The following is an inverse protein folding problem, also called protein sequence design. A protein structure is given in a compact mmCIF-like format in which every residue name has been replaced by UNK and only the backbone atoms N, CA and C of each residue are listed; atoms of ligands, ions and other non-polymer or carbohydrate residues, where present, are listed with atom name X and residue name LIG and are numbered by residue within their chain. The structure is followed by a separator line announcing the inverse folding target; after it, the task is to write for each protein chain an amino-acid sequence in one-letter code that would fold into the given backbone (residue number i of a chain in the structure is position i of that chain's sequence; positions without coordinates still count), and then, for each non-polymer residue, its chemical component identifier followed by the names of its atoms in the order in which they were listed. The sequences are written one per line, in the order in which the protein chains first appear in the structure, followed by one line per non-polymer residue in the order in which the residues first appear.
data_IF_384374972755
#
_entry.id   IF_384374972755
#
_cell.length_a   1.000
_cell.length_b   1.000
_cell.length_c   1.000
_cell.angle_alpha   90.00
_cell.angle_beta   90.00
_cell.angle_gamma   90.00
#
_symmetry.space_group_name_H-M   'P 1'
#
loop_
_entity.id
_entity.type
_entity.pdbx_description
1 polymer ?
#
# COMPACT_ATOMS: atom_id res chain seq x y z
N UNK A 1 -29.49 -3.73 -4.30
CA UNK A 1 -29.01 -3.11 -4.91
C UNK A 1 -27.85 -3.57 -5.73
N UNK A 2 -28.16 -4.12 -6.76
CA UNK A 2 -26.47 -4.20 -7.51
C UNK A 2 -25.29 -2.97 -7.33
N UNK A 3 -24.27 -3.37 -6.58
CA UNK A 3 -23.44 -2.60 -5.85
C UNK A 3 -21.61 -3.14 -7.33
N UNK A 4 -21.95 -3.86 -7.80
CA UNK A 4 -21.50 -4.19 -8.89
C UNK A 4 -20.97 -2.92 -9.79
N UNK A 5 -19.81 -2.30 -9.70
CA UNK A 5 -19.87 -1.19 -10.27
C UNK A 5 -18.36 -1.62 -11.30
N UNK A 6 -18.39 -0.92 -11.98
CA UNK A 6 -17.04 -0.87 -12.70
C UNK A 6 -15.81 0.23 -12.39
N UNK A 7 -14.82 0.04 -12.38
CA UNK A 7 -13.62 1.03 -12.26
C UNK A 7 -12.85 1.04 -13.39
N UNK A 8 -12.50 2.28 -13.70
CA UNK A 8 -11.57 2.46 -15.18
C UNK A 8 -10.30 2.53 -14.39
N UNK A 9 -9.41 1.77 -15.16
CA UNK A 9 -8.18 1.95 -14.66
C UNK A 9 -7.34 1.62 -15.85
N UNK A 10 -5.91 2.84 -15.57
CA UNK A 10 -5.40 3.08 -16.98
C UNK A 10 -4.61 1.71 -17.23
N UNK A 11 -4.12 0.67 -16.68
CA UNK A 11 -3.75 0.11 -17.23
C UNK A 11 -4.03 -1.48 -17.45
N UNK A 12 -5.51 -1.49 -17.09
CA UNK A 12 -6.19 -2.99 -17.26
C UNK A 12 -7.81 -2.71 -17.24
N UNK A 13 -7.81 -1.16 -17.74
CA UNK A 13 -9.18 -1.22 -18.73
C UNK A 13 -10.63 -1.05 -17.65
N UNK A 14 -11.53 -1.92 -17.56
CA UNK A 14 -12.73 -1.92 -16.31
C UNK A 14 -12.32 -2.77 -15.81
N UNK A 15 -11.90 -2.54 -14.31
CA UNK A 15 -11.70 -3.71 -13.35
C UNK A 15 -13.38 -3.43 -12.56
N UNK A 16 -14.02 -4.94 -12.98
CA UNK A 16 -15.53 -5.30 -11.91
C UNK A 16 -15.17 -5.68 -10.42
N UNK A 17 -15.62 -5.37 -9.69
CA UNK A 17 -15.40 -5.52 -8.25
C UNK A 17 -16.56 -7.18 -8.02
N UNK A 18 -15.89 -7.81 -7.88
CA UNK A 18 -16.49 -9.40 -8.07
C UNK A 18 -17.48 -9.87 -6.67
N UNK A 19 -17.43 -8.97 -5.49
CA UNK A 19 -18.25 -8.79 -4.31
C UNK A 19 -18.52 -7.69 -3.77
N UNK A 20 -19.78 -7.10 -3.73
CA UNK A 20 -20.64 -6.21 -3.20
C UNK A 20 -19.70 -5.63 -1.52
N UNK A 21 -19.30 -6.33 -1.37
CA UNK A 21 -18.80 -6.18 -0.15
C UNK A 21 -17.72 -5.21 -0.09
N UNK A 22 -16.40 -5.15 -1.32
CA UNK A 22 -15.32 -4.46 -1.50
C UNK A 22 -16.03 -3.27 -2.17
N UNK A 23 -17.10 -3.17 -2.44
CA UNK A 23 -17.91 -1.87 -2.55
C UNK A 23 -17.77 -0.93 -1.88
N UNK A 24 -18.12 -1.34 -0.70
CA UNK A 24 -18.62 -0.60 0.73
C UNK A 24 -17.15 -0.36 1.49
N UNK A 25 -15.99 -1.49 1.45
CA UNK A 25 -15.13 -1.10 1.73
C UNK A 25 -14.12 -0.16 1.05
N UNK A 26 -14.33 -0.02 0.27
CA UNK A 26 -13.56 0.79 -1.00
C UNK A 26 -14.13 2.53 -0.67
N UNK A 27 -15.49 2.68 -0.37
CA UNK A 27 -16.11 3.48 0.07
C UNK A 27 -15.85 4.43 1.17
N UNK A 28 -15.49 3.29 2.72
CA UNK A 28 -14.62 3.44 3.57
C UNK A 28 -13.72 4.62 3.47
N UNK A 29 -13.73 5.50 4.84
CA UNK A 29 -13.02 6.41 5.16
C UNK A 29 -11.44 6.17 5.37
N UNK A 30 -10.92 4.92 5.74
CA UNK A 30 -9.83 4.46 5.61
C UNK A 30 -9.07 3.96 4.56
N UNK A 31 -10.09 3.78 3.35
CA UNK A 31 -9.70 3.46 2.03
C UNK A 31 -9.07 4.33 1.12
N UNK A 32 -10.80 4.95 1.37
CA UNK A 32 -10.41 6.44 0.67
C UNK A 32 -9.45 7.75 0.74
N UNK A 33 -8.86 7.48 1.88
CA UNK A 33 -7.13 8.35 2.27
C UNK A 33 -6.27 7.75 1.18
N UNK A 34 -6.55 6.94 0.86
CA UNK A 34 -5.49 6.34 -0.35
C UNK A 34 -5.03 7.14 -1.79
N UNK A 35 -6.45 7.79 -1.72
CA UNK A 35 -6.11 8.39 -3.10
C UNK A 35 -4.89 10.03 -3.19
N UNK A 36 -5.04 10.05 -1.56
CA UNK A 36 -4.00 11.26 -1.30
C UNK A 36 -2.50 10.85 -1.03
N UNK A 37 -2.43 9.60 -0.94
CA UNK A 37 -1.00 8.90 -1.01
C UNK A 37 -0.57 8.68 -1.78
N UNK A 38 0.84 9.11 -2.48
CA UNK A 38 1.19 8.64 -3.43
C UNK A 38 2.11 7.28 -3.22
N UNK A 39 2.27 6.26 -4.06
CA UNK A 39 2.29 4.88 -4.39
C UNK A 39 4.33 5.26 -4.19
N UNK A 40 4.63 6.50 -5.05
CA UNK A 40 6.37 6.56 -4.97
C UNK A 40 7.18 7.34 -4.61
N UNK A 41 6.29 8.10 -3.19
CA UNK A 41 6.87 8.93 -2.72
C UNK A 41 7.16 10.73 -3.57
N UNK A 42 7.98 10.68 -3.32
CA UNK A 42 9.29 11.67 -3.88
C UNK A 42 9.36 11.48 -5.37
N UNK A 43 9.44 10.20 -6.01
CA UNK A 43 9.81 9.88 -7.35
C UNK A 43 9.32 10.75 -8.57
N UNK A 44 8.36 11.43 -8.40
CA UNK A 44 7.69 12.68 -9.11
C UNK A 44 8.77 13.67 -9.55
N UNK A 45 9.53 13.80 -8.51
CA UNK A 45 10.71 14.76 -8.90
C UNK A 45 11.47 14.70 -10.33
N UNK A 46 11.58 13.33 -10.42
CA UNK A 46 12.69 12.49 -11.30
C UNK A 46 11.85 12.39 -12.40
N UNK A 47 10.67 11.58 -12.08
CA UNK A 47 9.47 10.91 -12.54
C UNK A 47 8.50 11.65 -13.08
N UNK A 48 7.98 12.88 -13.80
CA UNK A 48 6.91 13.63 -13.71
C UNK A 48 5.42 13.10 -13.42
N UNK A 49 5.66 11.67 -14.27
CA UNK A 49 4.13 10.78 -14.35
C UNK A 49 3.65 10.20 -13.34
N UNK A 50 5.29 10.37 -12.67
CA UNK A 50 5.13 8.93 -11.24
C UNK A 50 3.91 9.38 -10.35
N UNK A 51 2.69 10.31 -10.16
CA UNK A 51 1.82 10.73 -9.50
C UNK A 51 0.69 9.58 -9.17
N UNK A 52 0.85 8.42 -9.18
CA UNK A 52 -0.68 7.51 -9.17
C UNK A 52 -0.42 7.04 -7.88
N UNK A 53 -1.38 6.98 -7.30
CA UNK A 53 -1.79 6.75 -5.34
C UNK A 53 -1.77 5.64 -5.55
N UNK A 54 -1.55 5.05 -4.01
CA UNK A 54 -1.68 3.53 -3.24
C UNK A 54 -3.41 3.00 -3.77
N UNK A 55 -4.14 3.85 -3.57
CA UNK A 55 -5.77 3.87 -3.92
C UNK A 55 -5.49 2.93 -5.52
N UNK A 56 -5.26 3.29 -6.48
CA UNK A 56 -4.70 3.06 -7.63
C UNK A 56 -4.38 1.07 -7.63
N UNK A 57 -2.93 1.43 -7.03
CA UNK A 57 -2.44 -0.04 -6.34
C UNK A 57 -3.18 -1.08 -6.23
N UNK A 58 -3.69 -0.56 -5.05
CA UNK A 58 -4.61 -1.82 -4.44
C UNK A 58 -5.99 -2.04 -4.76
N UNK A 59 -6.47 -0.97 -5.83
CA UNK A 59 -7.70 -1.73 -7.16
C UNK A 59 -6.98 -2.61 -7.83
N UNK A 60 -5.69 -2.30 -8.17
CA UNK A 60 -5.35 -3.16 -9.63
C UNK A 60 -4.36 -4.55 -8.51
N UNK A 61 -4.08 -4.52 -7.42
CA UNK A 61 -3.51 -6.14 -7.20
C UNK A 61 -4.80 -6.91 -6.80
N UNK A 62 -6.16 -6.21 -6.30
CA UNK A 62 -7.70 -6.86 -5.98
C UNK A 62 -8.04 -7.46 -7.62
N UNK A 63 -7.25 -6.63 -8.72
CA UNK A 63 -8.03 -7.04 -10.06
C UNK A 63 -7.32 -8.22 -10.48
N UNK A 64 -5.91 -8.72 -10.06
CA UNK A 64 -4.99 -9.30 -10.35
C UNK A 64 -5.12 -10.86 -9.24
N UNK A 65 -5.38 -10.53 -8.53
CA UNK A 65 -6.20 -11.55 -7.17
C UNK A 65 -7.25 -12.25 -7.51
N UNK A 66 -8.21 -11.50 -8.30
CA UNK A 66 -9.34 -11.94 -8.91
C UNK A 66 -9.00 -13.05 -10.40
N UNK A 67 -7.85 -12.24 -10.70
CA UNK A 67 -7.88 -13.45 -11.90
C UNK A 67 -6.98 -14.53 -11.66
N UNK A 68 -5.93 -14.44 -10.38
CA UNK A 68 -5.19 -15.14 -9.88
C UNK A 68 -6.49 -16.68 -9.60
N UNK A 69 -7.61 -16.66 -8.97
CA UNK A 69 -8.31 -16.90 -7.92
C UNK A 69 -9.33 -17.72 -8.87
N UNK A 70 -9.02 -17.04 -10.03
CA UNK A 70 -9.92 -17.45 -11.19
C UNK A 70 -9.46 -18.77 -11.80
N UNK A 71 -8.21 -18.23 -12.28
CA UNK A 71 -7.36 -19.53 -12.90
C UNK A 71 -6.99 -20.51 -11.78
N UNK A 72 -6.92 -20.34 -10.66
CA UNK A 72 -6.75 -21.41 -9.85
C UNK A 72 -8.02 -22.72 -9.53
N UNK A 73 -9.01 -21.79 -9.77
CA UNK A 73 -10.25 -22.82 -9.88
C UNK A 73 -10.48 -23.10 -11.10
N UNK A 74 -10.49 -22.65 -12.06
CA UNK A 74 -10.38 -23.22 -13.62
C UNK A 74 -9.49 -24.48 -13.43
N UNK A 75 -8.38 -24.40 -13.05
CA UNK A 75 -7.53 -25.78 -13.10
C UNK A 75 -7.94 -26.20 -11.74
N UNK A 76 -8.60 -26.64 -10.89
CA UNK A 76 -9.58 -27.71 -9.99
C UNK A 76 -9.04 -27.63 -8.52
N UNK A 77 -8.14 -26.38 -7.99
CA UNK A 77 -7.83 -26.07 -6.57
C UNK A 77 -9.25 -25.84 -5.98
N UNK A 78 -9.04 -26.33 -5.00
CA UNK A 78 -10.64 -26.03 -4.26
C UNK A 78 -10.47 -24.54 -3.09
N UNK A 79 -11.19 -23.40 -3.81
CA UNK A 79 -11.05 -22.48 -3.44
C UNK A 79 -12.75 -22.08 -3.06
N UNK A 80 -13.15 -22.09 -1.96
CA UNK A 80 -14.99 -21.71 -1.79
C UNK A 80 -15.17 -20.25 -1.85
N UNK A 81 -15.93 -19.62 -2.00
CA UNK A 81 -16.32 -18.55 -2.38
C UNK A 81 -16.27 -17.45 -0.79
N UNK A 82 -15.91 -18.26 0.03
CA UNK A 82 -15.74 -17.00 1.27
C UNK A 82 -14.14 -16.83 1.42
N UNK A 83 -13.22 -17.91 0.91
CA UNK A 83 -11.88 -17.75 1.09
C UNK A 83 -11.66 -17.10 -0.06
N UNK A 84 -12.36 -16.60 -0.99
CA UNK A 84 -12.21 -16.42 -2.28
C UNK A 84 -12.22 -14.51 -2.05
N UNK A 85 -13.64 -14.44 -1.43
CA UNK A 85 -14.03 -12.73 -1.09
C UNK A 85 -12.86 -12.29 0.38
N UNK A 86 -12.49 -13.06 1.23
CA UNK A 86 -11.38 -13.04 2.01
C UNK A 86 -10.61 -12.84 1.46
N UNK A 87 -9.73 -13.50 0.53
CA UNK A 87 -8.22 -13.33 -0.22
C UNK A 87 -8.44 -11.82 -0.94
N UNK A 88 -9.50 -11.70 -1.64
CA UNK A 88 -9.90 -10.07 -1.95
C UNK A 88 -9.61 -9.22 -1.68
N UNK A 89 -10.42 -8.95 0.03
CA UNK A 89 -10.46 -8.33 0.66
C UNK A 89 -8.89 -7.96 1.58
N UNK A 90 -8.24 -8.84 1.98
CA UNK A 90 -7.12 -9.49 2.83
C UNK A 90 -5.80 -8.36 1.17
N UNK A 91 -5.97 -8.70 0.02
CA UNK A 91 -5.09 -7.75 -1.21
C UNK A 91 -5.48 -6.47 -1.11
N UNK A 92 -6.91 -6.17 -1.24
CA UNK A 92 -7.67 -4.51 -1.36
C UNK A 92 -6.82 -4.02 -0.17
N UNK A 93 -6.80 -4.33 1.59
CA UNK A 93 -6.37 -3.63 2.67
C UNK A 93 -4.98 -4.03 3.29
N UNK A 94 -4.06 -4.92 2.22
CA UNK A 94 -3.06 -5.09 2.58
C UNK A 94 -2.04 -3.68 3.09
N UNK A 95 -2.78 -2.82 2.51
CA UNK A 95 -1.51 -1.40 2.40
C UNK A 95 -2.35 -0.42 2.88
N UNK A 96 -3.31 -0.47 3.27
CA UNK A 96 -4.55 0.61 4.00
C UNK A 96 -3.75 1.68 5.18
N UNK A 97 -2.79 0.71 5.81
CA UNK A 97 -1.58 1.16 7.00
C UNK A 97 -1.05 2.39 6.46
N UNK A 98 -0.63 2.60 5.13
CA UNK A 98 0.52 3.62 5.22
C UNK A 98 0.17 4.73 4.85
N UNK A 99 1.61 5.70 5.82
CA UNK A 99 1.30 7.08 5.80
C UNK A 99 1.52 7.64 4.49
N UNK A 100 1.66 9.37 4.61
CA UNK A 100 2.45 9.96 3.41
C UNK A 100 3.58 9.71 3.94
N UNK A 101 4.24 9.31 2.46
CA UNK A 101 5.76 9.33 2.26
C UNK A 101 6.17 8.19 3.42
N UNK A 102 5.64 6.85 3.69
CA UNK A 102 5.22 6.01 4.04
C UNK A 102 6.77 5.92 5.21
N UNK A 103 7.75 5.13 4.38
CA UNK A 103 8.70 5.15 4.91
C UNK A 103 9.75 5.82 5.70
N UNK A 104 9.35 7.32 5.17
CA UNK A 104 10.18 8.30 5.99
C UNK A 104 8.90 9.20 7.51
N UNK A 105 8.27 8.53 7.22
CA UNK A 105 6.86 8.83 8.49
C UNK A 105 7.13 7.63 9.47
N UNK A 106 7.66 6.32 9.35
CA UNK A 106 7.69 5.42 10.29
C UNK A 106 9.02 6.03 10.98
N UNK A 107 10.20 6.39 10.31
CA UNK A 107 11.09 6.66 11.24
C UNK A 107 11.12 7.99 11.87
N UNK A 108 10.36 8.70 11.40
CA UNK A 108 10.36 10.07 12.55
C UNK A 108 9.47 10.28 12.90
N UNK A 109 8.03 10.34 12.54
CA UNK A 109 6.83 10.86 13.32
C UNK A 109 5.94 9.77 13.77
N UNK A 110 5.91 8.40 13.39
CA UNK A 110 5.36 7.66 13.58
C UNK A 110 6.68 6.28 14.28
N UNK A 111 7.52 6.73 15.05
CA UNK A 111 8.82 5.81 14.83
C UNK A 111 8.46 4.55 15.62
N UNK A 112 9.36 3.53 15.29
CA UNK A 112 8.86 2.13 15.86
C UNK A 112 7.28 1.35 15.42
N UNK A 113 6.36 2.01 14.73
CA UNK A 113 5.23 1.31 13.89
C UNK A 113 5.49 0.91 12.62
N UNK A 114 5.05 -0.16 12.36
CA UNK A 114 5.59 -0.48 10.89
C UNK A 114 3.81 -0.39 10.22
N UNK A 115 3.93 0.22 8.91
CA UNK A 115 2.36 0.23 8.11
C UNK A 115 1.51 -1.11 7.95
N UNK A 116 2.18 -2.26 8.36
CA UNK A 116 1.68 -3.40 8.44
C UNK A 116 0.65 -3.64 9.73
N UNK A 117 1.33 -3.35 10.53
CA UNK A 117 0.94 -3.08 12.46
C UNK A 117 -0.36 -2.13 12.52
N UNK A 118 -0.28 -0.92 11.20
CA UNK A 118 -1.04 -0.29 10.99
C UNK A 118 -3.06 -0.80 10.35
N UNK A 119 -2.10 -1.85 9.44
CA UNK A 119 -3.00 -1.83 8.40
C UNK A 119 -3.62 -3.18 8.82
N UNK A 120 -3.24 -4.30 9.80
CA UNK A 120 -3.58 -5.13 10.32
C UNK A 120 -4.80 -4.32 11.97
N UNK A 121 -4.06 -3.20 12.36
CA UNK A 121 -5.39 -2.35 13.39
C UNK A 121 -6.68 -1.66 12.76
N UNK A 122 -6.72 -1.08 11.44
CA UNK A 122 -7.35 -0.57 11.07
C UNK A 122 -8.37 -1.63 9.87
N UNK A 123 -7.86 -3.11 10.02
CA UNK A 123 -8.48 -3.99 9.59
C UNK A 123 -9.36 -4.71 10.15
N UNK A 124 -9.16 -4.61 11.47
CA UNK A 124 -9.68 -5.20 12.89
C UNK A 124 -10.73 -4.05 13.20
N UNK A 125 -9.89 -2.70 12.90
CA UNK A 125 -11.91 -1.85 13.15
C UNK A 125 -12.77 -1.93 12.38
N UNK A 126 -12.39 -2.34 10.75
CA UNK A 126 -13.12 -2.15 10.15
C UNK A 126 -13.91 -3.52 10.04
N UNK A 127 -13.26 -4.51 10.57
CA UNK A 127 -14.50 -5.93 10.75
C UNK A 127 -15.41 -5.68 11.98
N UNK A 128 -14.62 -4.30 12.85
CA UNK A 128 -16.26 -4.00 13.80
C UNK A 128 -16.78 -3.74 13.41
N UNK A 129 -17.29 -2.53 12.09
CA UNK A 129 -17.81 -2.25 11.65
C UNK A 129 -18.33 -3.02 10.21
N UNK A 130 -18.44 -4.09 9.95
CA UNK A 130 -18.23 -4.75 8.90
C UNK A 130 -19.22 -5.73 9.75
N UNK A 131 -19.45 -6.40 11.02
CA UNK A 131 -20.32 -6.93 11.42
C UNK A 131 -19.01 -8.65 11.58
N UNK A 132 -17.92 -8.41 11.41
CA UNK A 132 -16.93 -9.94 11.55
C UNK A 132 -16.88 -10.33 10.52
N UNK A 133 -17.29 -9.47 9.25
CA UNK A 133 -17.19 -10.24 7.97
C UNK A 133 -15.51 -10.19 7.56
N UNK A 134 -14.76 -9.05 7.84
CA UNK A 134 -13.35 -9.65 7.46
C UNK A 134 -12.25 -10.80 8.30
N UNK A 135 -12.99 -11.59 9.06
CA UNK A 135 -12.32 -12.26 9.58
C UNK A 135 -11.65 -13.15 9.05
N UNK A 136 -11.91 -13.80 7.74
CA UNK A 136 -11.31 -14.51 6.80
C UNK A 136 -9.83 -14.02 6.37
N UNK A 137 -10.36 -12.68 5.66
CA UNK A 137 -9.50 -11.79 4.93
C UNK A 137 -8.06 -11.47 6.24
N UNK A 138 -8.67 -11.04 7.37
CA UNK A 138 -7.30 -10.90 8.21
C UNK A 138 -6.53 -12.09 8.74
N UNK A 139 -7.39 -13.77 8.68
CA UNK A 139 -6.79 -14.53 8.91
C UNK A 139 -5.55 -14.96 8.11
N UNK A 140 -5.83 -14.90 6.52
CA UNK A 140 -5.12 -14.94 5.40
C UNK A 140 -3.83 -13.73 5.41
N UNK A 141 -4.34 -12.67 5.55
CA UNK A 141 -3.77 -11.60 5.97
C UNK A 141 -1.99 -11.41 6.99
N UNK A 142 -2.50 -12.76 8.02
CA UNK A 142 -1.66 -12.82 9.19
C UNK A 142 -0.92 -14.20 8.73
N UNK A 143 -1.19 -14.39 7.21
CA UNK A 143 -0.53 -16.06 7.88
C UNK A 143 -0.99 -16.82 8.53
N UNK A 144 -2.47 -17.12 8.79
CA UNK A 144 -2.91 -17.93 10.23
C UNK A 144 -4.41 -18.84 9.06
N UNK A 145 -4.49 -18.65 8.19
CA UNK A 145 -5.39 -19.45 7.59
C UNK A 145 -4.84 -20.62 6.91
N UNK A 146 -5.29 -22.08 6.96
CA UNK A 146 -5.15 -22.90 6.94
C UNK A 146 -4.21 -23.02 5.58
N UNK A 147 -4.91 -22.58 4.64
CA UNK A 147 -4.75 -22.58 3.03
C UNK A 147 -3.56 -21.43 2.71
N UNK A 148 -2.21 -22.32 2.95
CA UNK A 148 -0.86 -21.17 2.96
C UNK A 148 -1.09 -20.20 1.61
N UNK A 149 -0.82 -20.60 0.40
CA UNK A 149 -1.19 -20.01 -0.82
C UNK A 149 -2.28 -19.21 -1.09
N UNK A 150 -3.21 -19.01 -0.10
CA UNK A 150 -4.14 -17.82 0.02
C UNK A 150 -2.95 -16.62 0.59
N UNK A 151 -2.07 -16.59 1.81
CA UNK A 151 -1.59 -15.61 1.74
C UNK A 151 -0.60 -15.41 0.97
N UNK A 152 0.16 -16.59 0.18
CA UNK A 152 1.12 -16.41 -0.75
C UNK A 152 0.97 -15.53 -1.33
N UNK A 153 -0.40 -15.92 -1.90
CA UNK A 153 -1.14 -14.40 -3.03
C UNK A 153 -1.22 -13.20 -2.93
N UNK A 154 -0.72 -13.12 -1.01
CA UNK A 154 -1.32 -11.32 -0.63
C UNK A 154 0.57 -11.12 -0.33
N UNK A 155 1.19 -11.95 -0.08
CA UNK A 155 2.67 -11.34 0.53
C UNK A 155 3.28 -12.82 0.21
N UNK A 156 4.20 -12.92 -0.68
CA UNK A 156 5.42 -13.83 -1.14
C UNK A 156 6.34 -13.19 -1.92
N UNK A 157 7.53 -13.97 -2.47
CA UNK A 157 8.22 -13.48 -3.76
C UNK A 157 7.72 -13.38 -4.85
N UNK A 158 6.52 -13.92 -5.39
CA UNK A 158 5.85 -13.49 -6.70
C UNK A 158 3.66 -13.80 -6.12
N UNK A 159 4.06 -12.33 -5.78
CA UNK A 159 2.42 -12.47 -5.37
C UNK A 159 1.38 -11.33 -6.19
N UNK A 160 0.37 -10.77 -5.97
CA UNK A 160 -0.28 -9.90 -6.64
C UNK A 160 -0.08 -8.39 -6.80
N UNK A 161 0.73 -7.84 -5.21
CA UNK A 161 0.88 -6.77 -4.65
C UNK A 161 2.43 -6.99 -5.60
N UNK A 162 3.18 -7.36 -5.69
CA UNK A 162 4.05 -7.16 -7.01
C UNK A 162 4.17 -7.16 -8.07
N UNK A 163 3.41 -8.23 -8.39
CA UNK A 163 2.67 -8.16 -10.19
C UNK A 163 2.09 -6.81 -10.60
N UNK A 164 1.53 -6.03 -9.52
CA UNK A 164 1.08 -4.73 -9.74
C UNK A 164 1.72 -3.57 -9.22
N UNK A 165 2.54 -3.38 -9.05
CA UNK A 165 3.48 -2.49 -8.26
C UNK A 165 4.69 -2.46 -9.50
N UNK A 166 5.29 -3.61 -9.83
CA UNK A 166 6.12 -3.42 -10.93
C UNK A 166 5.61 -2.55 -12.09
N UNK A 167 4.32 -3.43 -12.81
CA UNK A 167 3.93 -2.83 -13.75
C UNK A 167 3.51 -1.38 -14.06
N UNK A 168 2.58 -1.10 -12.38
CA UNK A 168 2.69 0.21 -12.28
C UNK A 168 3.37 1.72 -12.28
N UNK A 169 3.99 1.18 -11.58
CA UNK A 169 5.44 1.74 -11.39
C UNK A 169 5.89 2.03 -12.59
N UNK A 170 6.38 1.32 -13.25
CA UNK A 170 6.63 0.95 -14.77
C UNK A 170 5.72 1.96 -15.40
N UNK A 171 4.52 1.44 -15.92
CA UNK A 171 3.71 3.18 -16.82
C UNK A 171 4.04 3.99 -16.05
N UNK A 172 4.19 4.62 -14.67
CA UNK A 172 3.81 5.96 -14.39
C UNK A 172 4.92 6.47 -14.35
N UNK A 173 6.36 6.03 -14.15
CA UNK A 173 7.63 6.24 -14.25
C UNK A 173 8.08 6.56 -15.63
N UNK A 174 7.58 5.81 -17.16
CA UNK A 174 7.75 5.80 -18.12
C UNK A 174 9.44 4.68 -18.61
N UNK A 175 9.61 4.40 -17.41
CA UNK A 175 10.70 3.33 -17.22
C UNK A 175 10.01 1.90 -17.77
N UNK A 176 10.50 1.15 -18.98
CA UNK A 176 10.38 0.15 -19.37
C UNK A 176 10.39 -1.18 -19.20
N UNK A 177 11.66 -1.36 -18.49
CA UNK A 177 12.64 -2.34 -17.96
C UNK A 177 11.26 -3.01 -16.87
N UNK A 178 10.58 -2.64 -16.28
CA UNK A 178 9.56 -2.88 -15.39
C UNK A 178 8.26 -3.94 -15.80
N UNK A 179 8.19 -3.67 -17.59
CA UNK A 179 7.08 -4.21 -17.85
C UNK A 179 7.00 -5.78 -17.92
N UNK A 180 6.42 -6.37 -17.26
CA UNK A 180 5.97 -7.72 -16.81
C UNK A 180 4.73 -8.16 -17.44
N UNK A 181 4.58 -9.75 -17.78
CA UNK A 181 3.53 -10.64 -18.16
C UNK A 181 2.60 -10.71 -17.56
N UNK A 182 2.21 -10.04 -16.48
CA UNK A 182 1.44 -10.62 -15.20
C UNK A 182 0.34 -11.25 -15.21
N UNK A 183 -0.38 -11.64 -16.51
CA UNK A 183 -1.51 -12.31 -17.47
C UNK A 183 -0.93 -14.01 -17.57
N UNK A 184 0.16 -13.50 -18.43
CA UNK A 184 1.21 -15.02 -18.06
C UNK A 184 1.80 -15.84 -17.14
N UNK A 185 1.88 -15.33 -16.09
CA UNK A 185 2.13 -15.23 -14.87
C UNK A 185 1.21 -16.22 -13.99
N UNK A 186 0.23 -15.51 -13.90
CA UNK A 186 -0.97 -15.60 -13.16
C UNK A 186 -1.44 -17.04 -13.86
N UNK A 187 -1.26 -17.10 -15.36
CA UNK A 187 -2.33 -18.68 -16.10
C UNK A 187 -1.03 -20.39 -15.41
N UNK A 188 -0.11 -19.20 -15.16
CA UNK A 188 1.13 -20.45 -14.96
C UNK A 188 1.55 -20.83 -13.36
N UNK A 189 0.28 -20.28 -12.45
CA UNK A 189 0.18 -20.50 -10.78
C UNK A 189 -0.22 -21.60 -10.67
N UNK A 190 0.12 -22.75 -10.08
CA UNK A 190 -1.04 -23.51 -9.41
C UNK A 190 -0.79 -23.98 -7.98
N UNK A 191 -1.27 -25.02 -7.22
CA UNK A 191 -1.19 -25.08 -5.91
C UNK A 191 -0.58 -26.64 -5.75
N UNK A 192 -0.02 -26.82 -5.09
CA UNK A 192 1.12 -28.14 -4.53
C UNK A 192 1.22 -28.53 -3.32
N UNK A 193 0.59 -29.05 -2.75
CA UNK A 193 0.81 -29.40 -1.57
C UNK A 193 0.37 -27.99 0.00
N UNK A 194 -0.69 -27.59 -0.95
CA UNK A 194 -1.20 -25.52 -0.10
C UNK A 194 -0.08 -24.72 -0.55
N UNK A 195 1.09 -25.34 -1.40
CA UNK A 195 2.51 -23.90 -1.74
C UNK A 195 1.87 -23.38 -3.55
N UNK A 196 2.10 -22.01 -2.98
CA UNK A 196 1.71 -21.52 -4.35
C UNK A 196 2.89 -21.89 -5.33
N UNK A 197 2.75 -22.11 -6.39
CA UNK A 197 4.02 -22.60 -7.49
C UNK A 197 3.69 -22.00 -8.38
N UNK A 198 4.66 -22.27 -9.73
CA UNK A 198 4.81 -22.13 -11.08
C UNK A 198 4.64 -23.30 -12.01
N UNK A 199 3.83 -23.39 -13.23
CA UNK A 199 4.33 -24.45 -13.59
C UNK A 199 5.80 -24.22 -14.42
N UNK A 200 6.23 -25.57 -14.81
CA UNK A 200 7.80 -25.08 -15.39
C UNK A 200 7.88 -24.50 -16.51
N UNK A 201 6.62 -24.33 -17.58
CA UNK A 201 6.61 -23.69 -19.09
C UNK A 201 6.80 -21.89 -18.82
N UNK A 202 6.39 -21.74 -17.53
CA UNK A 202 6.07 -20.22 -16.71
C UNK A 202 8.15 -19.94 -16.55
N UNK A 203 8.88 -20.46 -16.61
CA UNK A 203 9.86 -20.12 -15.83
C UNK A 203 10.39 -19.10 -16.51
N UNK A 204 10.52 -18.76 -17.96
CA UNK A 204 11.17 -17.22 -18.32
C UNK A 204 10.18 -16.24 -18.10
N UNK A 205 9.07 -16.15 -17.80
CA UNK A 205 8.31 -15.09 -16.87
C UNK A 205 8.63 -14.56 -15.90
N UNK A 206 9.35 -15.57 -15.41
CA UNK A 206 9.57 -15.38 -13.30
C UNK A 206 10.84 -14.98 -13.90
N UNK A 207 11.82 -15.47 -14.59
CA UNK A 207 13.31 -14.89 -14.81
C UNK A 207 13.10 -13.39 -15.37
N UNK A 208 12.03 -13.22 -16.71
CA UNK A 208 11.66 -11.43 -16.73
C UNK A 208 11.13 -10.88 -15.87
N UNK A 209 10.20 -11.52 -14.53
CA UNK A 209 9.84 -10.74 -13.53
C UNK A 209 10.86 -10.55 -12.60
N UNK A 210 11.94 -10.93 -12.53
CA UNK A 210 12.60 -11.11 -11.28
C UNK A 210 13.57 -9.99 -11.86
N UNK A 211 14.20 -9.87 -13.72
CA UNK A 211 15.29 -8.80 -13.82
C UNK A 211 14.47 -7.70 -13.71
N UNK A 212 13.33 -7.86 -14.17
CA UNK A 212 12.23 -6.34 -14.31
C UNK A 212 12.30 -6.13 -12.84
N UNK A 213 12.07 -6.45 -11.56
CA UNK A 213 11.99 -5.94 -10.82
C UNK A 213 13.35 -5.43 -10.02
N UNK A 214 14.45 -5.99 -9.92
CA UNK A 214 16.24 -5.82 -10.18
C UNK A 214 16.29 -4.57 -10.55
N UNK A 215 15.92 -4.38 -12.11
CA UNK A 215 16.25 -3.31 -12.73
C UNK A 215 14.75 -1.88 -12.58
N UNK A 216 14.04 -2.13 -12.16
CA UNK A 216 12.89 -0.93 -11.52
C UNK A 216 13.27 -0.53 -10.15
N UNK A 217 14.21 -1.65 -9.06
CA UNK A 217 15.27 -1.17 -8.26
C UNK A 217 15.88 -0.04 -8.37
N UNK A 218 16.89 -0.15 -9.47
CA UNK A 218 18.24 0.91 -9.53
C UNK A 218 17.65 1.62 -10.45
N UNK A 219 16.65 1.66 -11.14
CA UNK A 219 16.38 2.96 -11.80
C UNK A 219 15.18 3.83 -11.60
N UNK A 220 14.34 3.32 -10.21
CA UNK A 220 13.23 4.09 -9.70
C UNK A 220 14.02 4.06 -8.72
N UNK A 221 12.95 2.81 -7.36
CA UNK A 221 12.81 3.03 -6.15
C UNK A 221 14.39 3.54 -5.86
N UNK A 222 15.46 3.45 -6.03
CA UNK A 222 16.88 3.37 -5.74
C UNK A 222 17.61 4.92 -6.50
N UNK A 223 17.03 4.99 -7.26
CA UNK A 223 17.56 6.98 -7.96
C UNK A 223 17.90 7.54 -7.18
N UNK A 224 19.19 8.15 -7.25
CA UNK A 224 19.84 8.73 -6.07
C UNK A 224 19.55 10.12 -5.98
N UNK A 225 18.57 10.82 -6.94
CA UNK A 225 18.08 11.90 -6.79
C UNK A 225 17.21 11.47 -5.58
N UNK A 226 15.93 10.86 -5.99
CA UNK A 226 14.72 10.57 -5.43
C UNK A 226 14.96 10.24 -3.26
N UNK A 227 15.91 9.00 -3.67
CA UNK A 227 16.77 9.13 -2.38
C UNK A 227 17.51 10.10 -1.50
N UNK A 228 17.97 11.18 -2.75
CA UNK A 228 18.45 12.43 -1.78
C UNK A 228 17.29 13.04 -1.36
N UNK A 229 16.23 13.28 -1.77
CA UNK A 229 15.04 14.10 -1.57
C UNK A 229 14.25 13.20 -0.49
N UNK A 230 14.25 12.22 -0.46
CA UNK A 230 13.31 11.21 0.80
C UNK A 230 14.50 11.30 1.93
N UNK A 231 15.89 11.65 1.83
CA UNK A 231 16.79 11.76 3.23
C UNK A 231 16.80 13.40 3.56
N UNK A 232 16.80 14.20 2.52
CA UNK A 232 16.18 15.54 2.98
C UNK A 232 14.97 15.01 3.92
N UNK A 233 14.21 15.08 3.48
CA UNK A 233 12.48 15.03 3.95
C UNK A 233 12.48 14.21 5.16
N UNK A 234 13.75 13.57 5.49
CA UNK A 234 13.48 12.82 6.96
C UNK A 234 14.20 13.39 7.25
N UNK A 235 15.55 14.14 7.47
CA UNK A 235 15.72 15.37 8.13
C UNK A 235 14.92 16.77 8.32
N UNK A 236 14.05 17.31 7.27
CA UNK A 236 13.14 17.92 7.87
C UNK A 236 12.45 18.11 9.03
N UNK A 237 11.81 16.36 8.37
CA UNK A 237 10.96 15.48 10.07
C UNK A 237 11.44 15.80 11.05
N UNK A 238 12.39 14.83 11.08
CA UNK A 238 13.57 15.09 12.13
C UNK A 238 13.85 16.01 13.24
N UNK A 239 13.75 17.32 12.32
CA UNK A 239 14.34 18.91 12.82
C UNK A 239 13.18 19.05 13.47
N UNK A 240 11.86 19.23 12.75
CA UNK A 240 10.23 19.25 13.25
C UNK A 240 10.20 18.89 14.54
N UNK A 241 10.44 17.92 14.41
CA UNK A 241 10.09 16.35 15.75
C UNK A 241 10.73 17.25 16.96
N UNK A 242 11.42 17.24 16.86
CA UNK A 242 12.86 17.85 17.82
C UNK A 242 12.34 19.32 18.52
N UNK A 243 11.86 20.34 17.74
CA UNK A 243 11.43 21.33 17.80
C UNK A 243 10.08 21.40 18.33
N UNK A 244 9.22 20.35 18.00
CA UNK A 244 7.59 20.40 18.62
C UNK A 244 8.17 19.59 20.33
N UNK A 245 9.08 18.78 20.52
CA UNK A 245 9.51 18.05 21.40
C UNK A 245 10.13 18.97 22.74
N UNK A 246 10.65 20.57 21.91
CA UNK A 246 11.47 21.26 23.23
C UNK A 246 9.82 22.44 23.42
N UNK A 247 8.52 22.29 22.74
CA UNK A 247 7.63 23.36 23.01
C UNK A 247 7.76 24.20 22.15
N UNK A 248 8.60 24.29 20.82
CA UNK A 248 8.29 25.18 20.08
C UNK A 248 7.09 25.26 19.28
N UNK A 249 6.43 26.46 18.76
CA UNK A 249 5.19 26.29 17.82
C UNK A 249 5.63 26.40 16.51
N UNK A 250 4.66 25.20 15.87
CA UNK A 250 5.59 24.75 14.64
C UNK A 250 4.19 24.82 14.05
N UNK A 251 3.87 25.40 12.75
CA UNK A 251 2.84 25.07 11.94
C UNK A 251 2.52 23.57 11.66
N UNK A 252 1.53 23.53 11.77
CA UNK A 252 1.03 22.16 11.15
C UNK A 252 -0.51 22.09 10.57
N UNK A 253 -0.94 21.22 9.94
CA UNK A 253 -2.54 21.10 9.89
C UNK A 253 -3.11 20.10 10.72
N UNK A 254 -4.60 20.30 11.37
CA UNK A 254 -4.77 20.01 12.20
C UNK A 254 -4.83 18.18 12.64
N UNK A 255 -4.38 17.43 11.37
CA UNK A 255 -4.48 15.96 10.90
C UNK A 255 -2.75 15.57 11.43
N UNK A 256 -1.94 16.62 10.98
CA UNK A 256 -0.20 16.04 11.43
C UNK A 256 0.17 16.85 12.50
N UNK A 257 -1.01 18.33 13.44
CA UNK A 257 -0.59 18.05 14.41
C UNK A 257 -0.17 17.47 15.35
N UNK A 258 -1.51 16.36 15.79
CA UNK A 258 -1.39 15.11 16.67
C UNK A 258 0.02 14.43 16.94
N UNK A 259 0.16 13.51 15.75
CA UNK A 259 1.02 13.42 15.10
C UNK A 259 3.14 13.76 15.04
N UNK A 260 2.70 15.45 15.08
CA UNK A 260 4.06 15.76 15.59
C UNK A 260 4.48 16.49 16.77
N UNK A 261 3.36 16.51 17.80
CA UNK A 261 3.41 17.22 19.13
C UNK A 261 4.05 15.81 19.90
N UNK A 262 2.60 14.73 19.73
CA UNK A 262 2.69 13.47 20.66
C UNK A 262 3.62 12.70 20.04
N UNK A 263 4.24 11.53 21.24
CA UNK A 263 4.88 10.54 21.16
C UNK A 263 3.23 9.25 20.83
N UNK A 264 3.34 8.38 19.64
CA UNK A 264 2.63 7.41 19.57
C UNK A 264 3.55 5.94 19.52
N UNK A 265 2.73 5.08 20.06
CA UNK A 265 3.28 3.58 20.05
C UNK A 265 2.60 2.43 19.44
N UNK A 266 3.32 1.41 19.00
CA UNK A 266 2.24 0.29 18.15
C UNK A 266 0.81 -0.07 18.60
N UNK A 267 0.61 -0.32 20.14
CA UNK A 267 -0.29 -0.37 21.37
C UNK A 267 -1.44 0.61 21.32
N UNK A 268 -1.04 2.19 20.70
CA UNK A 268 -1.73 2.87 20.82
C UNK A 268 -2.97 2.72 19.87
N UNK A 269 -2.23 1.90 18.67
CA UNK A 269 -3.29 2.36 17.02
C UNK A 269 -4.39 0.61 17.74
N UNK A 270 -3.68 -0.13 18.02
CA UNK A 270 -4.54 -1.45 18.44
C UNK A 270 -5.36 -0.81 19.34
N UNK A 271 -5.49 -0.67 20.34
CA UNK A 271 -6.41 0.46 21.61
C UNK A 271 -7.56 1.49 21.59
N UNK A 272 -7.14 2.59 20.36
CA UNK A 272 -8.00 4.10 19.61
C UNK A 272 -8.34 3.97 18.53
N UNK A 273 -9.90 3.49 18.77
CA UNK A 273 -10.54 3.83 17.11
C UNK A 273 -10.15 5.34 16.75
N UNK A 274 -10.13 6.31 17.85
CA UNK A 274 -9.60 7.66 17.79
C UNK A 274 -8.49 7.71 17.24
N UNK A 275 -7.21 7.40 17.43
CA UNK A 275 -6.12 7.67 16.73
C UNK A 275 -6.06 7.32 15.26
N UNK A 276 -7.03 6.00 14.97
CA UNK A 276 -6.74 5.12 13.52
C UNK A 276 -7.53 6.45 12.64
N UNK A 277 -8.87 6.95 13.27
CA UNK A 277 -9.53 8.10 12.78
C UNK A 277 -8.66 8.80 12.32
N UNK A 278 -8.05 9.69 13.42
CA UNK A 278 -7.25 11.19 13.04
C UNK A 278 -6.00 10.50 11.97
N UNK A 279 -5.19 9.37 12.14
CA UNK A 279 -4.29 9.17 11.21
C UNK A 279 -4.96 8.70 9.67
N UNK A 280 -6.09 7.87 9.78
CA UNK A 280 -7.16 8.60 8.16
C UNK A 280 -6.96 9.58 7.93
N UNK A 281 -6.90 10.94 8.50
CA UNK A 281 -7.56 12.27 7.83
C UNK A 281 -5.62 12.96 7.34
N UNK A 282 -4.22 12.00 7.52
CA UNK A 282 -3.34 11.84 7.71
C UNK A 282 -2.56 11.93 5.71
N UNK A 283 -2.30 12.84 4.77
CA UNK A 283 -2.03 12.85 3.80
C UNK A 283 -0.74 13.49 3.68
N UNK A 284 -0.51 12.94 2.05
CA UNK A 284 0.78 13.80 0.94
C UNK A 284 0.75 15.44 2.02
N UNK A 285 -0.15 15.89 1.41
CA UNK A 285 -0.69 17.26 1.66
C UNK A 285 -0.37 18.16 3.04
N UNK A 286 -0.71 17.38 4.01
CA UNK A 286 -0.16 17.86 5.02
C UNK A 286 0.82 18.05 5.53
N UNK A 287 2.18 17.07 5.05
CA UNK A 287 3.12 17.01 5.00
C UNK A 287 3.69 18.18 3.95
N UNK A 288 3.32 18.44 3.54
CA UNK A 288 3.94 19.36 2.01
C UNK A 288 3.80 20.88 2.31
N UNK A 289 2.20 21.00 3.01
CA UNK A 289 1.89 22.11 3.04
C UNK A 289 2.59 22.70 4.57
N UNK A 290 3.13 22.08 5.22
CA UNK A 290 3.72 22.33 6.85
C UNK A 290 5.10 22.51 6.24
N UNK A 291 5.80 21.93 5.68
CA UNK A 291 7.17 22.17 4.74
C UNK A 291 6.89 23.68 4.47
N UNK A 292 6.16 24.13 3.55
CA UNK A 292 5.77 25.44 2.67
C UNK A 292 6.05 26.52 3.74
N UNK A 293 5.44 26.08 5.11
CA UNK A 293 5.42 27.10 5.95
C UNK A 293 6.90 27.19 6.74
N UNK A 294 7.45 26.03 6.85
CA UNK A 294 8.81 25.99 7.67
C UNK A 294 10.07 26.36 7.12
N UNK A 295 9.52 26.67 5.40
CA UNK A 295 10.85 27.40 4.62
C UNK A 295 10.96 29.16 5.15
N UNK A 296 9.72 29.35 5.90
CA UNK A 296 10.70 30.67 6.35
C UNK A 296 10.39 30.66 8.45
N UNK A 297 9.95 29.41 8.56
CA UNK A 297 11.14 29.44 10.05
C UNK A 297 11.79 30.12 10.74
N UNK A 298 11.93 30.72 12.30
CA UNK A 298 12.88 31.37 12.44
C UNK A 298 14.15 30.93 12.78
N UNK A 299 13.78 28.89 13.10
CA UNK A 299 15.05 27.94 12.90
C UNK A 299 15.47 28.15 11.93
N UNK A 300 17.07 28.43 11.79
CA UNK A 300 17.71 28.30 11.09
C UNK A 300 18.06 27.10 10.05
N UNK A 301 18.44 25.89 10.93
CA UNK A 301 18.42 24.35 10.59
C UNK A 301 17.21 23.89 9.53
N UNK A 302 15.92 24.41 10.47
CA UNK A 302 14.95 23.53 9.80
C UNK A 302 14.26 24.78 8.51
N UNK A 303 14.56 25.79 8.29
CA UNK A 303 14.79 26.66 7.42
C UNK A 303 15.78 26.39 6.02
N UNK A 304 16.78 25.96 5.97
CA UNK A 304 18.08 25.80 5.29
C UNK A 304 17.56 24.37 5.05
N UNK A 305 16.84 23.45 5.10
CA UNK A 305 16.49 21.85 5.08
C UNK A 305 16.08 22.10 3.79
#
# INVERSE_FOLDING_TARGET
MNKRKNINDPLYGFLTLPYDILFDLIEHPYFQRLRRIRQLGMSHLVFPGANHTRFHHALGALYLMSEALKNLKDKGVEISEEEAEGACIAILLHDIGHGPFSHTLEQTIVSGVHHEDISLAMMQQMNLDFNGRLETAIAIFQDQYPKKFLHQLVSSQLDMDRLDYLRRDSFYSGVSEGVVSSDRIIKMLYVVNDELVVEEKGIYSIEKFLIARRLMYWQVYLHKTVVAAEELLLKILQRAKELASRGESLFCTPAFQYFLFEHTEKEDFVKSRVLLDRFALLDDNDVMSSIKVWMSHEDKVLRIL
#
